data_IF_657767763213
#
_entry.id   IF_657767763213
#
_cell.length_a   1.000
_cell.length_b   1.000
_cell.length_c   1.000
_cell.angle_alpha   90.00
_cell.angle_beta   90.00
_cell.angle_gamma   90.00
#
_symmetry.space_group_name_H-M   'P 1'
#
loop_
_entity.id
_entity.type
_entity.pdbx_description
1 polymer ?
#
# COMPACT_ATOMS: atom_id res chain seq x y z
N UNK A 1 45.31 -42.03 33.60
CA UNK A 1 45.62 -41.13 32.36
C UNK A 1 44.39 -40.22 32.35
N UNK A 2 43.88 -39.37 32.36
CA UNK A 2 42.58 -38.52 32.29
C UNK A 2 42.08 -38.12 31.18
N UNK A 3 40.86 -38.86 30.30
CA UNK A 3 40.46 -38.19 29.15
C UNK A 3 40.08 -36.81 29.59
N UNK A 4 40.51 -35.71 28.48
CA UNK A 4 40.35 -34.79 28.26
C UNK A 4 39.00 -34.42 27.10
N UNK A 5 38.27 -33.75 28.17
CA UNK A 5 37.03 -33.27 27.24
C UNK A 5 37.06 -32.16 26.94
N UNK A 6 37.26 -32.24 25.64
CA UNK A 6 36.85 -30.64 24.73
C UNK A 6 35.56 -30.58 24.61
N UNK A 7 35.10 -29.92 24.83
CA UNK A 7 33.85 -29.47 24.75
C UNK A 7 33.90 -28.10 23.65
N UNK A 8 33.21 -28.97 22.16
CA UNK A 8 33.07 -27.49 21.14
C UNK A 8 31.93 -26.85 21.60
N UNK A 9 32.35 -25.43 21.87
CA UNK A 9 30.96 -24.36 21.60
C UNK A 9 30.54 -24.54 20.12
N UNK A 10 29.47 -24.82 19.97
CA UNK A 10 28.85 -24.32 18.69
C UNK A 10 28.52 -23.23 18.85
N UNK A 11 29.04 -21.97 18.84
CA UNK A 11 28.40 -20.37 18.08
C UNK A 11 27.42 -20.29 17.02
N UNK A 12 26.06 -20.56 17.55
CA UNK A 12 25.14 -19.93 16.80
C UNK A 12 25.25 -18.21 17.01
N UNK A 13 25.77 -18.01 16.07
CA UNK A 13 25.38 -16.28 15.88
C UNK A 13 24.24 -16.37 14.92
N UNK A 14 23.72 -15.23 15.39
CA UNK A 14 22.24 -14.49 15.29
C UNK A 14 22.08 -15.35 13.58
N UNK A 15 21.21 -15.61 12.77
CA UNK A 15 21.42 -15.72 11.41
C UNK A 15 20.58 -14.59 11.19
N UNK A 16 21.59 -13.96 10.36
CA UNK A 16 20.73 -12.43 9.53
C UNK A 16 19.72 -13.07 8.82
N UNK A 17 18.65 -12.82 9.15
CA UNK A 17 17.43 -12.99 8.36
C UNK A 17 17.59 -12.36 6.63
N UNK A 18 17.68 -13.05 5.54
CA UNK A 18 17.39 -12.97 4.83
C UNK A 18 16.35 -12.04 3.99
N UNK A 19 16.71 -10.46 3.46
CA UNK A 19 15.91 -9.48 3.24
C UNK A 19 14.92 -9.99 2.29
N UNK A 20 13.49 -10.39 2.07
CA UNK A 20 12.41 -10.57 0.80
C UNK A 20 11.98 -9.63 0.32
N UNK A 21 12.06 -9.65 -1.24
CA UNK A 21 11.53 -9.16 -2.03
C UNK A 21 10.49 -9.06 -3.02
N UNK A 22 9.19 -8.38 -2.88
CA UNK A 22 8.02 -8.76 -3.32
C UNK A 22 7.78 -7.62 -4.62
N UNK A 23 8.83 -8.50 -5.94
CA UNK A 23 8.24 -7.20 -6.79
C UNK A 23 7.03 -7.24 -7.62
N UNK A 24 6.17 -5.89 -7.93
CA UNK A 24 4.69 -6.24 -8.42
C UNK A 24 4.55 -6.76 -9.95
N UNK A 25 3.28 -7.65 -9.67
CA UNK A 25 3.04 -7.71 -11.07
C UNK A 25 1.78 -6.90 -11.30
N UNK A 26 1.34 -6.47 -12.52
CA UNK A 26 -0.06 -5.99 -12.93
C UNK A 26 -0.57 -6.65 -13.51
N UNK A 27 -1.71 -7.80 -12.85
CA UNK A 27 -2.26 -8.57 -13.81
C UNK A 27 -3.75 -7.95 -14.25
N UNK A 28 -3.73 -6.66 -14.54
CA UNK A 28 -4.98 -6.26 -15.32
C UNK A 28 -5.10 -6.49 -16.46
N UNK A 29 -3.43 -6.90 -17.04
CA UNK A 29 -3.67 -7.31 -18.98
C UNK A 29 -4.06 -8.35 -19.25
N UNK A 30 -4.48 -9.37 -18.22
CA UNK A 30 -5.45 -10.52 -18.36
C UNK A 30 -6.52 -10.21 -18.70
N UNK A 31 -7.17 -8.97 -18.23
CA UNK A 31 -8.78 -8.58 -19.10
C UNK A 31 -8.86 -7.56 -19.75
N UNK A 32 -8.88 -7.00 -20.96
CA UNK A 32 -9.07 -6.17 -21.65
C UNK A 32 -9.99 -5.27 -21.33
N UNK A 33 -11.30 -5.49 -20.69
CA UNK A 33 -12.55 -5.12 -20.20
C UNK A 33 -12.03 -4.56 -18.92
N UNK A 34 -11.27 -4.97 -18.06
CA UNK A 34 -10.83 -4.53 -16.66
C UNK A 34 -9.84 -3.10 -16.72
N UNK A 35 -8.83 -3.22 -18.44
CA UNK A 35 -8.18 -2.23 -18.72
C UNK A 35 -9.14 -1.22 -19.15
N UNK A 36 -9.87 -1.08 -19.71
CA UNK A 36 -10.88 0.03 -20.11
C UNK A 36 -11.39 0.37 -19.11
N UNK A 37 -12.21 -0.39 -18.42
CA UNK A 37 -12.73 0.06 -16.96
C UNK A 37 -11.74 0.75 -16.25
N UNK A 38 -10.34 0.48 -16.28
CA UNK A 38 -9.62 1.29 -14.72
C UNK A 38 -9.00 2.71 -15.52
N UNK A 39 -8.88 2.36 -16.78
CA UNK A 39 -8.82 3.88 -17.87
C UNK A 39 -9.75 4.47 -17.77
N UNK A 40 -11.07 4.56 -17.44
CA UNK A 40 -11.93 5.37 -17.98
C UNK A 40 -12.43 6.07 -16.62
N UNK A 41 -12.24 5.12 -15.56
CA UNK A 41 -12.56 5.25 -13.77
C UNK A 41 -11.49 6.45 -13.34
N UNK A 42 -10.11 6.03 -14.16
CA UNK A 42 -9.20 7.22 -13.80
C UNK A 42 -9.39 8.22 -14.16
N UNK A 43 -10.20 8.74 -15.70
CA UNK A 43 -10.36 9.80 -16.26
C UNK A 43 -10.87 10.65 -15.62
N UNK A 44 -12.35 9.78 -14.59
CA UNK A 44 -13.45 10.67 -13.83
C UNK A 44 -13.11 11.15 -12.69
N UNK A 45 -12.13 10.03 -11.99
CA UNK A 45 -11.27 10.70 -10.65
C UNK A 45 -10.37 11.95 -11.16
N UNK A 46 -9.47 12.25 -11.87
CA UNK A 46 -8.80 13.36 -12.63
C UNK A 46 -9.36 14.03 -12.31
N UNK A 47 -11.12 13.95 -13.65
CA UNK A 47 -11.58 15.25 -13.51
C UNK A 47 -12.77 15.28 -12.52
N UNK A 48 -12.16 15.05 -11.35
CA UNK A 48 -12.92 15.20 -10.00
C UNK A 48 -14.54 15.16 -10.19
N UNK A 49 -15.43 14.04 -10.98
CA UNK A 49 -16.39 13.73 -11.66
C UNK A 49 -17.18 13.27 -10.47
N UNK A 50 -17.16 13.32 -9.52
CA UNK A 50 -18.31 12.49 -8.36
C UNK A 50 -19.19 11.54 -8.82
N UNK A 51 -20.34 12.46 -9.69
CA UNK A 51 -21.52 11.67 -10.24
C UNK A 51 -21.07 10.26 -11.27
N UNK A 52 -20.05 10.94 -12.05
CA UNK A 52 -19.41 9.59 -13.07
C UNK A 52 -18.37 8.56 -12.01
N UNK A 53 -18.35 8.71 -10.61
CA UNK A 53 -17.28 8.01 -10.00
C UNK A 53 -18.02 7.11 -9.19
N UNK A 54 -19.70 7.70 -8.61
CA UNK A 54 -20.45 6.85 -8.20
C UNK A 54 -21.17 5.79 -8.95
N UNK A 55 -21.50 6.56 -9.97
CA UNK A 55 -21.76 5.27 -10.58
C UNK A 55 -21.15 4.26 -11.41
N UNK A 56 -19.74 4.51 -11.42
CA UNK A 56 -18.92 3.18 -11.57
C UNK A 56 -18.51 2.43 -10.61
N UNK A 57 -19.44 2.62 -9.32
CA UNK A 57 -19.23 1.94 -7.70
C UNK A 57 -20.38 0.74 -7.93
N UNK A 58 -20.38 -0.21 -7.06
CA UNK A 58 -21.22 -1.05 -6.49
C UNK A 58 -21.98 -0.39 -5.84
N UNK A 59 -23.34 -0.50 -5.36
CA UNK A 59 -24.19 0.32 -4.86
C UNK A 59 -23.91 -0.18 -3.25
N UNK A 60 -23.47 -1.31 -2.75
CA UNK A 60 -22.75 -1.34 -1.04
C UNK A 60 -21.72 -1.20 -1.52
N UNK A 61 -20.88 -0.55 -2.15
CA UNK A 61 -19.33 -0.10 -2.11
C UNK A 61 -18.69 0.06 -0.42
N UNK A 62 -17.77 -0.44 -0.37
CA UNK A 62 -17.18 -0.81 1.02
C UNK A 62 -15.99 0.13 1.13
N UNK A 63 -16.44 1.67 1.96
CA UNK A 63 -15.57 2.57 2.37
C UNK A 63 -14.35 2.88 3.73
N UNK A 64 -15.56 1.63 4.72
CA UNK A 64 -14.63 2.56 5.74
C UNK A 64 -15.52 0.72 6.72
N UNK A 65 -14.07 0.72 7.77
CA UNK A 65 -14.70 -0.49 8.69
C UNK A 65 -15.98 -0.09 9.55
N UNK A 66 -16.15 0.92 9.76
CA UNK A 66 -17.22 1.25 10.71
C UNK A 66 -18.23 2.27 10.13
N UNK A 67 -18.17 2.45 8.77
CA UNK A 67 -19.34 3.22 8.07
C UNK A 67 -20.66 2.29 7.52
N UNK A 68 -21.82 2.86 6.74
CA UNK A 68 -22.54 2.30 5.94
C UNK A 68 -22.20 1.85 4.82
N UNK A 69 -21.28 2.23 3.76
CA UNK A 69 -21.00 2.21 2.77
C UNK A 69 -21.76 2.93 1.77
N UNK A 70 -21.49 2.63 0.48
CA UNK A 70 -22.91 3.04 -0.94
C UNK A 70 -22.45 4.39 -0.80
N UNK A 71 -23.36 4.81 -2.19
CA UNK A 71 -23.00 6.06 -2.78
C UNK A 71 -23.41 7.05 -2.18
N UNK A 72 -24.66 7.28 -1.03
CA UNK A 72 -24.23 8.55 0.15
C UNK A 72 -23.12 8.59 0.83
N UNK A 73 -22.38 7.56 1.26
CA UNK A 73 -20.93 7.61 1.94
C UNK A 73 -19.86 7.96 0.98
N UNK A 74 -20.42 7.60 -0.28
CA UNK A 74 -19.23 8.24 -1.33
C UNK A 74 -18.89 9.51 -1.56
N UNK A 75 -20.49 9.52 -1.91
CA UNK A 75 -20.41 11.31 -1.67
C UNK A 75 -19.78 12.38 -0.76
N UNK A 76 -19.95 11.99 0.22
CA UNK A 76 -19.80 12.79 1.07
C UNK A 76 -18.02 12.33 1.36
N UNK A 77 -17.67 11.33 1.24
CA UNK A 77 -16.51 11.19 1.34
C UNK A 77 -15.37 11.89 0.09
N UNK A 78 -15.87 12.30 -1.04
CA UNK A 78 -15.69 12.94 -2.79
C UNK A 78 -15.88 14.45 -2.57
N UNK A 79 -16.87 14.63 -1.66
CA UNK A 79 -17.37 16.46 -1.54
C UNK A 79 -17.70 16.58 -0.12
N UNK A 80 -16.55 16.85 1.00
CA UNK A 80 -17.13 16.55 2.17
C UNK A 80 -17.59 18.18 2.72
N UNK A 81 -18.31 18.22 3.47
CA UNK A 81 -18.97 19.74 3.92
C UNK A 81 -17.45 20.81 4.12
N UNK A 82 -17.34 21.73 3.28
CA UNK A 82 -16.78 22.54 3.45
C UNK A 82 -16.60 23.39 5.13
N UNK A 83 -17.97 23.29 6.01
CA UNK A 83 -17.91 23.27 7.29
C UNK A 83 -17.73 22.50 8.38
N UNK A 84 -17.48 21.28 7.59
CA UNK A 84 -17.15 20.18 8.86
C UNK A 84 -15.48 19.59 8.86
N UNK A 85 -15.26 19.77 7.77
CA UNK A 85 -13.45 19.49 7.51
C UNK A 85 -13.14 20.62 7.14
N UNK A 86 -11.44 20.58 7.43
CA UNK A 86 -10.61 21.21 6.72
C UNK A 86 -10.64 21.05 5.22
N UNK A 87 -10.40 22.28 4.98
CA UNK A 87 -10.55 22.32 3.16
C UNK A 87 -9.59 21.14 2.39
N UNK A 88 -8.77 20.60 3.34
CA UNK A 88 -8.07 19.48 2.37
C UNK A 88 -8.85 18.08 2.54
N UNK A 89 -9.81 17.65 3.29
CA UNK A 89 -10.29 16.73 3.52
C UNK A 89 -10.52 15.37 2.37
N UNK A 90 -11.07 16.10 1.45
CA UNK A 90 -11.89 15.95 0.06
C UNK A 90 -10.95 15.58 -1.07
N UNK A 91 -9.80 16.42 -1.53
CA UNK A 91 -8.84 16.68 -2.18
C UNK A 91 -7.38 15.33 -1.77
N UNK A 92 -7.52 15.28 -0.59
CA UNK A 92 -6.89 13.98 0.21
C UNK A 92 -7.31 12.87 -0.48
N UNK A 93 -8.67 12.56 -0.01
CA UNK A 93 -9.53 11.55 -0.74
C UNK A 93 -9.67 11.06 -1.70
N UNK A 94 -9.63 11.83 -2.96
CA UNK A 94 -9.40 11.91 -4.38
C UNK A 94 -8.10 11.72 -5.05
N UNK A 95 -7.13 12.11 -4.35
CA UNK A 95 -5.62 11.57 -4.30
C UNK A 95 -5.20 10.54 -3.87
N UNK A 96 -5.87 9.91 -2.77
CA UNK A 96 -5.67 8.62 -2.59
C UNK A 96 -6.61 7.25 -3.36
N UNK A 97 -7.74 7.56 -4.12
CA UNK A 97 -8.23 7.18 -4.87
C UNK A 97 -7.50 7.30 -6.21
N UNK A 98 -6.99 8.36 -7.04
CA UNK A 98 -6.09 7.70 -8.15
C UNK A 98 -4.82 7.48 -7.57
N UNK A 99 -3.93 7.59 -6.76
CA UNK A 99 -2.98 6.86 -6.07
C UNK A 99 -3.03 5.18 -6.07
N UNK A 100 -4.14 4.96 -5.56
CA UNK A 100 -4.86 3.48 -5.52
C UNK A 100 -4.70 3.08 -6.72
N UNK A 101 -5.60 3.73 -7.56
CA UNK A 101 -6.06 3.10 -8.49
C UNK A 101 -4.98 2.84 -9.74
N UNK A 102 -3.79 3.83 -9.64
CA UNK A 102 -2.67 3.70 -10.34
C UNK A 102 -1.87 2.16 -9.92
N UNK A 103 -1.77 1.60 -8.88
CA UNK A 103 -0.85 0.54 -8.44
C UNK A 103 -1.42 -0.52 -9.29
N UNK A 104 -0.19 -1.39 -9.44
CA UNK A 104 -0.28 -2.82 -9.68
C UNK A 104 -0.99 -3.58 -9.09
N UNK A 105 -1.98 -4.17 -10.27
CA UNK A 105 -3.36 -4.87 -8.82
C UNK A 105 -3.12 -6.56 -9.28
N UNK A 106 -3.90 -7.73 -8.67
CA UNK A 106 -4.11 -9.07 -8.42
C UNK A 106 -5.37 -9.40 -8.66
N UNK A 107 -5.98 -10.69 -9.24
CA UNK A 107 -6.55 -11.70 -9.04
C UNK A 107 -7.17 -12.09 -7.56
N UNK A 108 -7.92 -12.28 -6.62
CA UNK A 108 -8.36 -13.04 -5.88
C UNK A 108 -8.90 -14.34 -6.33
N UNK A 109 -9.07 -15.14 -5.52
CA UNK A 109 -9.91 -16.34 -5.83
C UNK A 109 -11.21 -16.25 -6.26
N UNK A 110 -12.09 -15.43 -5.70
CA UNK A 110 -13.05 -15.00 -6.12
C UNK A 110 -13.35 -14.18 -7.76
N UNK A 111 -12.21 -13.52 -8.57
CA UNK A 111 -11.73 -13.42 -9.81
C UNK A 111 -12.31 -11.14 -9.43
N UNK A 112 -11.98 -10.82 -7.74
CA UNK A 112 -11.93 -9.68 -8.10
C UNK A 112 -10.73 -9.15 -8.37
N UNK A 113 -10.35 -7.99 -8.50
CA UNK A 113 -9.50 -7.37 -9.14
C UNK A 113 -8.97 -6.31 -8.00
N UNK A 114 -7.74 -6.58 -7.09
CA UNK A 114 -7.54 -6.15 -6.12
C UNK A 114 -5.93 -4.97 -6.56
N UNK A 115 -5.95 -3.87 -5.71
CA UNK A 115 -5.03 -3.09 -5.97
C UNK A 115 -4.66 -2.54 -4.14
N UNK A 116 -3.57 -2.42 -4.18
CA UNK A 116 -2.37 -2.87 -4.45
C UNK A 116 -1.94 -3.65 -4.21
N UNK A 117 -0.86 -4.23 -5.44
CA UNK A 117 -0.72 -6.03 -5.43
C UNK A 117 0.10 -6.42 -4.15
N UNK A 118 1.12 -5.36 -3.28
CA UNK A 118 1.03 -5.72 -1.88
C UNK A 118 0.55 -6.32 -0.79
N UNK A 119 -1.13 -6.13 -1.47
CA UNK A 119 -2.01 -6.61 0.09
C UNK A 119 -2.20 -7.92 -0.16
N UNK A 120 -1.38 -9.15 -1.22
CA UNK A 120 -1.19 -10.46 -0.68
C UNK A 120 -0.49 -10.73 0.18
N UNK A 121 0.69 -9.91 0.34
CA UNK A 121 1.26 -9.90 1.67
C UNK A 121 1.07 -9.95 2.54
N UNK A 122 1.08 -11.45 3.55
CA UNK A 122 0.97 -11.68 4.54
C UNK A 122 1.91 -11.43 5.57
N UNK A 123 1.48 -10.09 6.78
CA UNK A 123 2.72 -9.83 7.13
C UNK A 123 2.98 -10.65 8.77
N UNK A 124 3.73 -10.67 9.14
CA UNK A 124 4.05 -11.67 10.15
C UNK A 124 3.28 -11.17 11.78
N UNK A 125 2.74 -12.22 12.39
CA UNK A 125 1.95 -11.66 13.67
C UNK A 125 2.48 -10.78 14.54
N UNK A 126 3.61 -11.06 14.45
CA UNK A 126 4.33 -9.96 15.72
C UNK A 126 4.56 -8.63 15.09
N UNK A 127 4.56 -8.28 13.73
CA UNK A 127 4.75 -6.98 13.20
C UNK A 127 3.51 -6.08 13.14
N UNK A 128 3.09 -5.23 14.21
CA UNK A 128 2.07 -4.24 13.80
C UNK A 128 2.08 -3.91 12.42
N UNK A 129 1.16 -3.63 11.68
CA UNK A 129 0.70 -3.09 10.64
C UNK A 129 0.77 -1.80 10.29
N UNK A 130 0.50 -0.84 11.64
CA UNK A 130 0.83 0.44 11.44
C UNK A 130 1.85 1.15 11.09
N UNK A 131 3.07 0.00 11.38
CA UNK A 131 4.55 0.38 11.38
C UNK A 131 5.16 -0.08 10.15
N UNK A 132 4.03 -0.73 9.48
CA UNK A 132 4.55 -1.72 8.84
C UNK A 132 4.93 -0.76 7.35
N UNK A 133 5.69 -0.52 6.04
CA UNK A 133 5.95 -0.02 4.91
C UNK A 133 6.17 -0.81 4.06
N UNK A 134 5.10 -0.81 2.75
CA UNK A 134 6.25 -1.20 1.70
C UNK A 134 6.80 -0.18 0.25
N UNK A 135 8.08 -0.83 0.40
CA UNK A 135 9.28 -0.07 -0.95
C UNK A 135 8.49 0.13 -2.13
N UNK A 136 7.57 1.23 -2.58
CA UNK A 136 6.89 1.25 -3.80
C UNK A 136 7.79 1.66 -5.08
N UNK A 137 8.88 1.28 -4.93
CA UNK A 137 9.73 1.00 -6.22
C UNK A 137 11.09 -0.03 -6.31
N UNK A 138 11.86 -0.01 -7.63
CA UNK A 138 12.66 -0.56 -7.45
C UNK A 138 14.16 0.36 -7.26
N UNK A 139 15.16 0.47 -6.41
CA UNK A 139 16.87 0.86 -6.27
C UNK A 139 16.21 1.97 -5.46
N UNK A 140 15.24 2.06 -4.46
CA UNK A 140 15.32 2.81 -3.69
C UNK A 140 16.42 3.18 -2.29
N UNK A 141 16.88 4.63 -2.82
CA UNK A 141 17.57 4.80 -1.75
C UNK A 141 17.86 4.65 -0.41
N UNK A 142 18.32 3.85 0.35
CA UNK A 142 18.92 3.97 1.82
C UNK A 142 19.74 4.90 1.82
N UNK A 143 19.58 5.97 2.53
CA UNK A 143 20.59 6.74 3.18
C UNK A 143 21.13 7.17 4.99
N UNK A 144 22.30 7.80 4.83
CA UNK A 144 22.75 7.78 6.47
C UNK A 144 22.14 8.63 6.83
N UNK A 145 21.72 10.07 5.84
CA UNK A 145 21.07 10.87 7.06
C UNK A 145 19.67 11.32 6.04
N UNK A 146 18.48 11.78 6.50
CA UNK A 146 17.50 12.43 6.19
C UNK A 146 17.30 13.47 5.06
N UNK A 147 18.29 13.32 3.83
CA UNK A 147 18.72 14.48 3.23
C UNK A 147 19.54 13.73 1.64
N UNK A 148 18.73 14.14 0.76
CA UNK A 148 19.11 13.78 -0.91
C UNK A 148 20.64 13.76 -0.87
N UNK A 149 21.24 14.61 -0.24
CA UNK A 149 22.92 14.40 -0.61
C UNK A 149 23.68 13.64 -0.04
N UNK A 150 22.84 12.87 1.18
CA UNK A 150 23.54 11.93 2.01
C UNK A 150 24.18 10.09 1.46
N UNK A 151 25.20 9.55 2.04
CA UNK A 151 25.58 8.81 1.20
C UNK A 151 24.51 7.59 1.55
N UNK A 152 24.86 7.05 0.11
CA UNK A 152 23.74 5.52 0.43
C UNK A 152 24.66 4.88 0.66
N UNK A 153 24.01 3.78 1.81
CA UNK A 153 23.88 2.92 2.38
C UNK A 153 23.42 1.67 1.40
N UNK A 154 22.45 1.83 1.07
CA UNK A 154 21.71 0.75 0.33
C UNK A 154 21.20 0.58 -0.51
N UNK A 155 20.31 -0.10 -2.01
CA UNK A 155 18.98 0.23 -2.36
C UNK A 155 18.39 -1.00 -2.19
N UNK A 156 17.00 -0.70 -1.59
CA UNK A 156 16.28 -1.09 -1.64
C UNK A 156 15.08 -1.23 -2.61
N UNK A 157 14.04 -2.88 -3.14
CA UNK A 157 13.20 -2.81 -4.10
C UNK A 157 12.54 -3.71 -3.67
N UNK A 158 11.23 -2.97 -3.56
CA UNK A 158 9.94 -4.06 -3.05
C UNK A 158 10.03 -4.60 -1.94
N UNK A 159 10.53 -4.43 -1.17
CA UNK A 159 10.23 -5.03 0.46
C UNK A 159 9.54 -4.42 1.27
N UNK A 160 9.36 -5.05 2.22
CA UNK A 160 8.42 -4.64 3.37
C UNK A 160 9.39 -3.85 4.90
N UNK A 161 9.05 -2.67 5.06
CA UNK A 161 10.42 -1.95 5.96
C UNK A 161 9.73 -1.43 7.10
N UNK A 162 10.05 -1.42 8.28
CA UNK A 162 9.63 -0.86 9.44
C UNK A 162 9.80 0.98 9.44
N UNK A 163 8.58 1.05 9.65
CA UNK A 163 8.61 2.76 10.37
C UNK A 163 8.32 2.90 11.22
N UNK A 164 9.31 3.45 12.62
CA UNK A 164 8.20 3.50 13.88
C UNK A 164 7.45 4.58 14.01
N UNK A 165 8.30 5.74 13.97
CA UNK A 165 7.96 7.23 13.84
C UNK A 165 7.65 7.69 12.69
N UNK A 166 6.67 7.55 12.03
CA UNK A 166 6.12 8.25 10.12
C UNK A 166 6.35 9.42 10.60
N UNK A 167 6.55 10.61 10.00
CA UNK A 167 6.42 11.92 9.97
C UNK A 167 5.95 12.57 9.08
N UNK A 168 4.44 13.09 9.32
CA UNK A 168 3.74 13.53 7.58
C UNK A 168 4.29 14.72 7.22
N UNK A 169 4.89 15.51 7.50
CA UNK A 169 5.92 16.46 7.31
C UNK A 169 7.53 16.76 6.98
N UNK A 170 8.26 15.13 6.87
CA UNK A 170 9.12 14.71 6.78
C UNK A 170 9.62 14.16 5.10
N UNK A 171 10.60 14.83 4.26
CA UNK A 171 10.54 14.06 3.21
C UNK A 171 11.50 12.74 3.26
N UNK A 172 12.22 12.80 4.57
CA UNK A 172 12.31 11.72 5.03
C UNK A 172 12.26 10.93 5.97
N UNK A 173 12.14 9.00 5.71
CA UNK A 173 11.54 8.45 7.13
C UNK A 173 12.92 7.83 7.63
N UNK A 174 13.20 7.94 8.98
CA UNK A 174 14.02 6.78 9.28
C UNK A 174 13.29 5.24 8.90
N UNK A 175 14.22 4.40 8.46
CA UNK A 175 13.71 3.05 7.81
C UNK A 175 14.33 1.81 8.71
N UNK A 176 13.65 0.74 9.25
CA UNK A 176 14.67 -0.25 9.62
C UNK A 176 14.16 -1.30 9.26
N UNK A 177 15.19 -2.55 8.17
CA UNK A 177 14.97 -3.49 7.58
C UNK A 177 14.68 -4.73 8.18
N UNK A 178 14.30 -5.47 7.77
CA UNK A 178 14.04 -6.97 8.60
C UNK A 178 15.20 -7.72 8.91
N UNK A 179 16.63 -7.10 8.44
CA UNK A 179 17.87 -7.84 8.79
C UNK A 179 18.19 -6.94 9.93
N UNK A 180 17.95 -5.88 9.92
CA UNK A 180 18.20 -5.13 10.91
C UNK A 180 18.99 -4.12 10.37
N UNK A 181 19.33 -3.66 9.50
CA UNK A 181 19.76 -2.72 8.46
C UNK A 181 18.97 -1.38 8.62
N UNK A 182 19.31 -0.26 9.03
CA UNK A 182 18.72 0.99 9.07
C UNK A 182 19.52 2.26 8.22
N UNK A 183 18.77 3.30 8.00
CA UNK A 183 18.51 4.31 7.49
C UNK A 183 17.65 5.43 7.14
N UNK A 184 17.48 6.22 6.24
CA UNK A 184 16.65 6.64 5.91
C UNK A 184 16.29 6.58 4.45
N UNK A 185 14.97 6.68 4.19
CA UNK A 185 14.19 6.78 3.31
C UNK A 185 13.30 7.68 2.74
N UNK A 186 12.93 8.09 1.39
CA UNK A 186 12.09 9.34 0.91
C UNK A 186 10.32 8.85 1.40
N UNK A 187 9.75 9.67 1.95
CA UNK A 187 8.35 8.97 2.12
C UNK A 187 7.72 8.76 1.06
N UNK A 188 7.79 9.36 -0.07
CA UNK A 188 7.30 8.81 -1.38
C UNK A 188 7.22 7.59 -1.97
N UNK A 189 8.18 6.84 -1.54
CA UNK A 189 8.38 5.23 -1.98
C UNK A 189 7.44 4.83 -0.40
N UNK A 190 7.38 4.70 -0.05
CA UNK A 190 7.03 4.03 1.36
C UNK A 190 5.26 4.22 1.60
N UNK A 191 4.76 3.43 0.84
CA UNK A 191 3.64 2.89 0.66
C UNK A 191 2.90 1.93 1.91
N UNK A 192 2.33 2.75 3.24
CA UNK A 192 1.71 1.98 4.16
C UNK A 192 1.04 0.72 4.38
N UNK A 193 1.50 -0.68 4.89
CA UNK A 193 0.77 -1.71 5.00
C UNK A 193 -0.63 -1.48 5.86
N UNK A 194 -1.34 -0.32 6.23
CA UNK A 194 -2.38 0.01 6.42
C UNK A 194 -3.44 0.77 5.71
N UNK A 195 -2.65 1.18 4.83
CA UNK A 195 -2.86 2.17 3.13
C UNK A 195 -4.72 2.03 2.86
N UNK A 196 -4.91 2.90 2.38
CA UNK A 196 -5.91 3.17 0.82
C UNK A 196 -5.74 1.28 0.06
N UNK A 197 -6.62 1.05 -0.27
CA UNK A 197 -6.94 -0.46 -1.26
C UNK A 197 -8.07 -0.77 -2.01
N UNK A 198 -8.01 -0.62 -3.28
CA UNK A 198 -9.57 -0.85 -3.80
C UNK A 198 -9.67 -2.16 -4.54
N UNK A 199 -10.83 -2.23 -4.97
CA UNK A 199 -11.51 -3.67 -5.33
C UNK A 199 -12.31 -3.54 -6.47
N UNK A 200 -12.18 -4.01 -7.70
CA UNK A 200 -12.86 -3.80 -8.54
C UNK A 200 -13.77 -5.57 -8.73
N UNK A 201 -14.97 -5.21 -8.79
CA UNK A 201 -15.82 -6.72 -9.27
C UNK A 201 -16.81 -6.74 -9.91
N UNK A 202 -17.05 -7.67 -10.73
CA UNK A 202 -18.07 -7.63 -11.79
C UNK A 202 -19.63 -8.17 -11.21
N UNK A 203 -20.50 -6.99 -11.95
CA UNK A 203 -21.72 -7.32 -11.83
C UNK A 203 -22.32 -8.47 -12.08
N UNK A 204 -23.61 -9.04 -11.86
CA UNK A 204 -24.33 -9.91 -12.32
C UNK A 204 -24.14 -9.84 -14.00
N UNK A 205 -24.10 -8.33 -14.87
CA UNK A 205 -24.07 -8.31 -16.08
C UNK A 205 -22.73 -8.46 -16.87
N UNK A 206 -22.06 -8.86 -16.03
CA UNK A 206 -20.61 -9.04 -16.20
C UNK A 206 -19.71 -7.74 -16.21
N UNK A 207 -20.11 -6.50 -16.06
CA UNK A 207 -19.84 -5.17 -16.22
C UNK A 207 -18.47 -4.63 -14.68
N UNK A 208 -17.69 -4.22 -14.75
CA UNK A 208 -16.80 -3.94 -13.84
C UNK A 208 -17.08 -2.97 -12.95
N UNK A 209 -16.96 -2.86 -11.35
CA UNK A 209 -17.80 -1.65 -10.85
C UNK A 209 -16.37 -1.70 -9.61
N UNK A 210 -16.18 -0.39 -9.00
CA UNK A 210 -15.31 -0.52 -7.71
C UNK A 210 -16.65 -0.81 -6.71
N UNK A 211 -16.08 -1.76 -5.94
CA UNK A 211 -16.70 -2.60 -4.94
C UNK A 211 -15.91 -2.10 -3.58
N UNK A 212 -14.69 -1.59 -3.59
CA UNK A 212 -14.15 -1.40 -2.54
C UNK A 212 -12.80 -0.37 -2.58
N UNK A 213 -13.37 0.41 -1.91
CA UNK A 213 -12.06 1.75 -1.34
C UNK A 213 -11.63 2.02 -0.17
N UNK A 214 -11.09 1.86 0.92
CA UNK A 214 -10.88 1.75 2.06
C UNK A 214 -9.59 2.17 2.77
N UNK A 215 -9.01 2.02 3.80
CA UNK A 215 -8.05 1.81 4.53
C UNK A 215 -8.03 1.82 6.00
N UNK A 216 -6.99 1.34 6.69
CA UNK A 216 -7.00 1.08 7.90
C UNK A 216 -7.10 -0.60 8.00
N UNK A 217 -7.16 -1.48 9.38
CA UNK A 217 -7.30 -2.21 9.54
C UNK A 217 -8.83 -3.19 10.32
#
# INVERSE_FOLDING_TARGET
>A
MKPLLLVAAFACGPALADRQTFPPGDEADQDPSLLAFRAELLTKVKARDADAVIAAACPDIYLSHGGNGGPEEFQELLAPDPTTVSDQGGETYWSDLENTLLQPGYFDEDGEFWMPHQWQITLPATLDPYMAYFVNASDVTLRQSPNRGAPILDLISHEVVIVRDYSEIDDYQQVLLTDGGQGYMHSMFLWPMVGYRAAFAKSEGGQWQLCTFVAGD
#
